data_IF_334306794925
#
_entry.id   IF_334306794925
#
_cell.length_a   1.000
_cell.length_b   1.000
_cell.length_c   1.000
_cell.angle_alpha   90.00
_cell.angle_beta   90.00
_cell.angle_gamma   90.00
#
_symmetry.space_group_name_H-M   'P 1'
#
loop_
_entity.id
_entity.type
_entity.pdbx_description
1 polymer ?
#
# COMPACT_ATOMS: atom_id res chain seq x y z
N UNK A 1 6.17 -0.24 22.63
CA UNK A 1 5.59 -1.65 22.97
C UNK A 1 5.79 -2.86 22.09
N UNK A 2 5.54 -4.11 22.28
CA UNK A 2 5.81 -5.29 21.62
C UNK A 2 4.54 -5.53 20.93
N UNK A 3 4.20 -5.89 19.91
CA UNK A 3 3.19 -6.40 19.10
C UNK A 3 3.08 -7.77 19.12
N UNK A 4 1.84 -8.22 19.41
CA UNK A 4 2.07 -10.01 19.18
C UNK A 4 2.30 -10.47 18.31
N UNK A 5 2.81 -11.27 17.70
CA UNK A 5 3.06 -11.86 16.36
C UNK A 5 2.13 -13.26 16.33
N UNK A 6 1.78 -13.47 15.18
CA UNK A 6 1.51 -15.26 14.20
C UNK A 6 2.24 -15.29 13.47
N UNK A 7 2.10 -16.35 12.66
CA UNK A 7 2.82 -17.49 11.80
C UNK A 7 1.00 -17.13 10.95
N UNK A 8 1.85 -16.69 9.31
CA UNK A 8 1.27 -16.83 8.24
C UNK A 8 0.45 -18.30 8.00
N UNK A 9 -0.42 -18.81 8.56
CA UNK A 9 -0.79 -20.70 7.69
C UNK A 9 0.07 -21.28 8.31
N UNK A 10 0.53 -21.84 7.42
CA UNK A 10 1.75 -22.91 7.44
C UNK A 10 3.15 -22.50 7.08
N UNK A 11 3.22 -21.31 7.01
CA UNK A 11 4.79 -20.71 6.84
C UNK A 11 5.50 -20.03 8.11
N UNK A 12 6.81 -20.00 7.88
CA UNK A 12 7.70 -19.65 8.93
C UNK A 12 7.25 -18.31 9.53
N UNK A 13 7.05 -17.52 8.26
CA UNK A 13 6.61 -15.92 8.34
C UNK A 13 6.05 -15.72 9.54
N UNK A 14 6.13 -14.64 10.24
CA UNK A 14 5.25 -13.96 11.60
C UNK A 14 5.29 -12.89 10.98
N UNK A 15 3.95 -12.56 11.26
CA UNK A 15 3.49 -11.21 11.16
C UNK A 15 2.31 -10.45 12.18
N UNK A 16 2.28 -9.52 12.77
CA UNK A 16 1.93 -8.66 13.57
C UNK A 16 0.47 -8.92 13.72
N UNK A 17 -0.09 -9.18 14.95
CA UNK A 17 -1.58 -8.95 14.77
C UNK A 17 -2.37 -7.61 14.34
N UNK A 18 -2.03 -6.97 14.68
CA UNK A 18 -2.21 -5.97 14.00
C UNK A 18 -1.33 -5.01 12.93
N UNK A 19 -1.74 -4.80 11.94
CA UNK A 19 -0.91 -4.23 10.83
C UNK A 19 -1.68 -2.63 10.65
N UNK A 20 -1.20 -2.00 10.00
CA UNK A 20 -1.36 -0.75 8.89
C UNK A 20 -1.96 -0.83 7.99
N UNK A 21 -2.94 -1.20 7.42
CA UNK A 21 -3.66 -0.73 6.60
C UNK A 21 -3.46 0.33 5.71
N UNK A 22 -2.83 0.67 4.22
CA UNK A 22 -1.78 2.03 4.08
C UNK A 22 -2.80 2.09 2.62
N UNK A 23 -4.29 1.96 2.32
CA UNK A 23 -4.93 2.32 0.96
C UNK A 23 -5.17 4.14 1.39
N UNK A 24 -5.76 4.72 3.02
CA UNK A 24 -5.68 5.88 3.20
C UNK A 24 -4.32 6.64 2.50
N UNK A 25 -3.13 6.22 2.63
CA UNK A 25 -1.96 6.69 2.37
C UNK A 25 -2.13 6.61 0.45
N UNK A 26 -2.81 6.07 -0.12
CA UNK A 26 -2.38 6.39 -1.87
C UNK A 26 -3.55 8.01 -1.88
N UNK A 27 -4.28 8.63 -0.87
CA UNK A 27 -5.05 9.05 -1.26
C UNK A 27 -7.05 8.78 -1.42
N UNK A 28 -7.10 7.69 -1.04
CA UNK A 28 -8.40 7.04 -1.11
C UNK A 28 -8.94 7.54 0.39
N UNK A 29 -10.10 7.65 -0.11
CA UNK A 29 -11.27 8.06 0.83
C UNK A 29 -10.71 9.43 1.71
N UNK A 30 -9.58 9.94 2.10
CA UNK A 30 -8.99 11.06 2.63
C UNK A 30 -7.85 12.03 1.70
N UNK A 31 -8.05 12.66 1.68
CA UNK A 31 -6.94 14.37 1.59
C UNK A 31 -6.06 14.14 2.36
N UNK A 32 -4.59 13.64 1.60
CA UNK A 32 -3.85 13.04 2.69
C UNK A 32 -2.45 13.44 1.76
N UNK A 33 -1.97 14.56 2.51
CA UNK A 33 -0.58 15.12 2.14
C UNK A 33 0.48 13.86 2.36
N UNK A 34 2.02 13.93 1.28
CA UNK A 34 2.57 13.09 1.13
C UNK A 34 3.51 12.99 3.14
N UNK A 35 3.58 14.04 3.23
CA UNK A 35 4.55 14.31 4.23
C UNK A 35 3.27 13.81 5.93
N UNK A 36 1.73 14.19 5.85
CA UNK A 36 1.01 13.78 6.37
C UNK A 36 0.62 12.09 6.69
N UNK A 37 0.95 11.72 5.24
CA UNK A 37 1.20 9.90 5.15
C UNK A 37 2.83 9.59 5.73
N UNK A 38 3.51 10.15 5.79
CA UNK A 38 4.83 9.57 6.12
C UNK A 38 4.64 9.87 7.71
N UNK A 39 4.10 10.94 7.99
CA UNK A 39 4.04 10.98 9.83
C UNK A 39 3.38 9.72 10.70
N UNK A 40 1.96 8.98 9.39
CA UNK A 40 1.36 7.93 9.85
C UNK A 40 2.38 6.85 9.98
N UNK A 41 2.86 6.78 9.27
CA UNK A 41 3.84 5.26 9.05
C UNK A 41 4.78 5.39 10.12
N UNK A 42 5.78 6.80 10.36
CA UNK A 42 6.70 6.77 11.27
C UNK A 42 6.03 6.53 12.86
N UNK A 43 4.63 7.06 12.73
CA UNK A 43 3.81 6.77 14.31
C UNK A 43 3.62 5.24 14.59
N UNK A 44 3.08 4.72 13.43
CA UNK A 44 2.93 3.48 13.58
C UNK A 44 4.46 2.07 13.77
N UNK A 45 5.36 3.05 13.24
CA UNK A 45 6.98 1.95 13.44
C UNK A 45 7.31 2.33 15.18
N UNK A 46 6.83 3.34 15.56
CA UNK A 46 7.17 4.13 16.87
C UNK A 46 6.16 3.33 18.07
N UNK A 47 4.62 3.15 17.92
CA UNK A 47 4.08 2.14 18.24
C UNK A 47 4.53 0.86 17.99
N UNK A 48 5.72 0.46 17.36
CA UNK A 48 5.94 -1.03 17.48
C UNK A 48 5.77 -1.91 16.21
N UNK A 49 4.44 -1.43 15.22
CA UNK A 49 4.09 -1.79 14.34
C UNK A 49 5.20 -2.57 13.16
N UNK A 50 5.38 -3.54 12.79
CA UNK A 50 6.23 -4.15 11.80
C UNK A 50 5.44 -4.87 10.62
N UNK A 51 4.38 -4.58 10.17
CA UNK A 51 3.49 -5.24 9.41
C UNK A 51 2.38 -4.18 8.76
N UNK A 52 2.66 -3.75 7.23
CA UNK A 52 1.96 -3.00 6.66
C UNK A 52 1.49 -3.85 5.26
N UNK A 53 0.34 -2.84 5.05
CA UNK A 53 -0.64 -3.71 3.39
C UNK A 53 -0.60 -2.87 2.91
N UNK A 54 -0.24 -3.10 1.42
CA UNK A 54 -0.40 -2.14 0.61
C UNK A 54 -0.62 -2.54 -0.55
N UNK A 55 -1.41 -1.89 -1.85
CA UNK A 55 -1.18 -2.60 -3.64
C UNK A 55 -0.92 -1.07 -4.46
N UNK A 56 -0.79 -1.75 -5.54
CA UNK A 56 -0.86 -0.54 -6.51
C UNK A 56 -1.55 -0.05 -6.80
N UNK A 57 -3.29 -0.26 -6.69
CA UNK A 57 -4.49 0.18 -6.91
C UNK A 57 -4.38 1.36 -5.91
N UNK A 58 -4.02 1.31 -4.61
CA UNK A 58 -4.12 2.65 -3.51
C UNK A 58 -3.51 3.90 -4.03
N UNK A 59 -4.10 4.94 -4.49
CA UNK A 59 -3.28 6.15 -5.51
C UNK A 59 -3.15 5.69 -6.34
N UNK A 60 -2.84 4.94 -7.09
CA UNK A 60 -2.39 4.57 -8.16
C UNK A 60 -0.79 4.55 -7.99
N UNK A 61 -0.36 3.79 -7.08
CA UNK A 61 1.02 3.71 -6.72
C UNK A 61 1.32 4.48 -6.05
N UNK A 62 1.07 5.83 -5.64
CA UNK A 62 0.81 6.71 -4.29
C UNK A 62 1.28 5.75 -3.11
N UNK A 63 0.85 4.91 -2.82
CA UNK A 63 0.74 4.88 -1.21
C UNK A 63 1.89 3.51 -1.50
N UNK A 64 2.21 2.74 -2.37
CA UNK A 64 3.37 1.87 -2.49
C UNK A 64 4.52 2.58 -2.43
N UNK A 65 4.68 3.62 -3.04
CA UNK A 65 5.73 4.80 -3.03
C UNK A 65 6.15 5.48 -2.04
N UNK A 66 5.21 5.94 -1.20
CA UNK A 66 5.14 6.45 -0.14
C UNK A 66 5.32 5.77 1.35
N UNK A 67 5.23 4.16 1.39
CA UNK A 67 5.60 3.19 2.05
C UNK A 67 6.93 2.91 2.07
N UNK A 68 7.12 2.04 0.33
CA UNK A 68 8.82 2.17 0.38
C UNK A 68 9.44 3.33 0.89
N UNK A 69 9.24 4.25 0.47
CA UNK A 69 10.18 5.68 1.04
C UNK A 69 10.41 5.56 2.40
N UNK A 70 9.07 5.59 3.14
CA UNK A 70 9.24 5.26 4.66
C UNK A 70 10.19 4.42 5.49
N UNK A 71 9.86 2.54 4.97
CA UNK A 71 10.02 1.77 5.23
C UNK A 71 11.75 1.50 4.65
N UNK A 72 12.15 1.70 3.75
CA UNK A 72 13.57 1.81 3.41
C UNK A 72 14.55 1.56 4.47
N UNK A 73 15.33 0.78 4.69
CA UNK A 73 16.37 0.52 5.89
C UNK A 73 15.57 0.23 7.37
N UNK A 74 14.39 -0.24 6.95
CA UNK A 74 13.80 -0.62 8.25
C UNK A 74 12.96 -2.20 8.07
N UNK A 75 13.45 -2.37 9.41
CA UNK A 75 12.56 -4.10 9.38
C UNK A 75 11.31 -4.36 9.69
N UNK A 76 10.48 -5.09 8.78
CA UNK A 76 9.17 -5.23 8.19
C UNK A 76 8.65 -6.32 7.69
N UNK A 77 7.40 -6.13 7.67
CA UNK A 77 6.68 -7.30 6.82
C UNK A 77 5.66 -6.57 5.77
N UNK A 78 5.65 -6.74 4.15
CA UNK A 78 4.47 -5.95 3.87
C UNK A 78 3.81 -6.91 3.13
N UNK A 79 2.60 -6.51 2.71
CA UNK A 79 1.71 -7.44 2.26
C UNK A 79 1.19 -6.22 0.56
N UNK A 80 1.43 -6.97 -0.49
CA UNK A 80 0.90 -5.67 -1.60
C UNK A 80 0.34 -7.25 -2.49
N UNK A 81 -0.61 -6.51 -3.26
CA UNK A 81 -1.51 -7.09 -4.58
C UNK A 81 -0.95 -7.12 -5.69
N UNK A 82 -0.03 -8.67 -6.37
CA UNK A 82 0.16 -8.86 -8.15
C UNK A 82 -1.35 -8.59 -8.68
N UNK A 83 -1.20 -8.57 -10.35
CA UNK A 83 -2.19 -8.29 -10.95
C UNK A 83 -2.60 -7.28 -11.55
N UNK A 84 -2.17 -6.15 -11.19
CA UNK A 84 -2.87 -4.71 -11.71
C UNK A 84 -1.32 -4.12 -11.41
N UNK A 85 -1.75 -3.39 -13.00
CA UNK A 85 -0.62 -3.13 -13.80
C UNK A 85 -0.87 -1.06 -13.87
N UNK A 86 0.03 -0.44 -13.90
CA UNK A 86 -0.19 0.74 -13.87
C UNK A 86 -0.27 0.96 -15.16
N UNK A 87 -0.74 1.72 -16.24
CA UNK A 87 -0.02 2.47 -17.43
C UNK A 87 -0.20 4.44 -17.39
N UNK A 88 0.80 4.75 -17.76
CA UNK A 88 0.64 5.92 -17.76
C UNK A 88 -0.57 6.57 -18.96
N UNK A 89 -1.03 8.05 -18.33
CA UNK A 89 -2.47 8.37 -19.28
C UNK A 89 -3.61 8.72 -18.15
N UNK A 90 -4.14 9.16 -19.16
CA UNK A 90 -5.44 9.93 -18.01
C UNK A 90 -6.50 8.88 -17.25
N UNK A 91 -6.81 9.20 -15.88
CA UNK A 91 -7.30 8.16 -15.28
C UNK A 91 -8.93 8.77 -15.62
N UNK A 92 -9.67 7.68 -16.37
CA UNK A 92 -10.68 7.30 -16.52
C UNK A 92 -11.86 7.57 -16.02
N UNK A 93 -12.34 7.24 -14.63
CA UNK A 93 -12.98 7.47 -13.58
C UNK A 93 -11.90 7.59 -12.18
N UNK A 94 -11.38 9.36 -11.81
CA UNK A 94 -10.76 9.82 -11.02
C UNK A 94 -11.35 9.07 -9.69
N UNK A 95 -12.48 9.07 -9.59
CA UNK A 95 -13.51 8.75 -8.20
C UNK A 95 -13.54 7.48 -8.03
N UNK A 96 -12.87 6.35 -9.21
CA UNK A 96 -13.55 5.02 -8.27
C UNK A 96 -12.52 4.87 -6.86
N UNK A 97 -12.89 4.26 -6.48
CA UNK A 97 -12.41 3.43 -4.87
C UNK A 97 -12.15 4.50 -4.14
N UNK A 98 -12.93 6.30 -4.55
CA UNK A 98 -12.86 6.77 -3.44
C UNK A 98 -11.42 7.95 -3.46
N UNK A 99 -11.01 7.54 -4.33
CA UNK A 99 -10.26 8.87 -4.42
C UNK A 99 -10.53 9.98 -5.11
N UNK A 100 -9.54 10.90 -4.40
CA UNK A 100 -9.99 12.65 -3.98
C UNK A 100 -9.10 13.45 -5.01
N UNK A 101 -8.15 13.28 -5.52
CA UNK A 101 -7.36 13.50 -6.64
C UNK A 101 -6.95 12.93 -7.83
N UNK A 102 -6.93 13.78 -9.00
CA UNK A 102 -6.66 13.08 -10.21
C UNK A 102 -5.37 12.38 -10.09
N UNK A 103 -5.04 11.57 -10.62
CA UNK A 103 -3.79 11.25 -10.58
C UNK A 103 -3.51 10.25 -12.56
N UNK A 104 -2.04 10.84 -12.94
CA UNK A 104 -1.96 10.10 -14.08
C UNK A 104 -1.43 9.09 -14.91
N UNK A 105 -1.81 8.09 -13.87
CA UNK A 105 -2.30 6.57 -14.17
C UNK A 105 -3.45 6.26 -14.36
N UNK A 106 -3.59 5.23 -15.00
CA UNK A 106 -4.76 4.12 -15.39
C UNK A 106 -4.25 2.29 -15.43
N UNK A 107 -5.32 1.93 -14.74
CA UNK A 107 -5.17 0.26 -14.30
C UNK A 107 -5.33 -0.04 -15.91
N UNK A 108 -4.12 -1.02 -16.63
CA UNK A 108 -3.94 -1.46 -17.24
C UNK A 108 -4.96 -3.13 -17.02
N UNK A 109 -4.50 -3.70 -16.25
CA UNK A 109 -4.46 -5.11 -16.42
C UNK A 109 -5.20 -5.07 -14.83
N UNK A 110 -6.18 -6.29 -14.62
CA UNK A 110 -7.11 -6.48 -13.34
C UNK A 110 -7.22 -8.08 -13.01
N UNK A 111 -6.04 -8.77 -12.22
CA UNK A 111 -5.97 -9.80 -11.71
C UNK A 111 -6.15 -10.97 -12.80
N UNK A 112 -5.84 -11.00 -14.26
CA UNK A 112 -6.32 -11.85 -15.30
C UNK A 112 -4.10 -12.37 -15.32
N UNK A 113 -4.21 -13.37 -16.13
CA UNK A 113 -2.87 -13.94 -16.38
C UNK A 113 -1.58 -13.24 -17.19
N UNK A 114 -2.09 -12.22 -17.63
CA UNK A 114 -1.08 -11.13 -18.26
C UNK A 114 -0.53 -9.91 -17.48
N UNK A 115 -1.58 -9.65 -16.42
CA UNK A 115 -1.36 -8.66 -15.44
C UNK A 115 -0.76 -10.02 -14.29
N UNK A 116 -0.92 -10.51 -14.11
CA UNK A 116 0.59 -11.29 -13.32
C UNK A 116 1.79 -11.61 -13.59
N UNK A 117 1.89 -12.21 -15.14
CA UNK A 117 2.85 -12.53 -15.53
C UNK A 117 3.66 -11.17 -15.54
N UNK A 118 3.32 -9.83 -15.95
CA UNK A 118 3.52 -8.34 -16.06
C UNK A 118 3.98 -8.09 -14.89
N UNK A 119 3.27 -8.03 -13.49
CA UNK A 119 3.79 -7.53 -12.53
C UNK A 119 5.26 -7.94 -11.79
#
# INVERSE_FOLDING_TARGET
MKIKQKLVGKTELKVDILGLGCAPLGGNFVDLTYENGAKIIKTALQAGMSYFDTAAWYGFGRSERLVGDCLRHKKYVLSSTAGRILKPGAVQNPLDFGMIDPIPFNVMYDYYYDGIMLS
#
